data_IF_538545890108
#
_entry.id   IF_538545890108
#
_cell.length_a   1.000
_cell.length_b   1.000
_cell.length_c   1.000
_cell.angle_alpha   90.00
_cell.angle_beta   90.00
_cell.angle_gamma   90.00
#
_symmetry.space_group_name_H-M   'P 1'
#
loop_
_entity.id
_entity.type
_entity.pdbx_description
1 polymer ?
#
# COMPACT_ATOMS: atom_id res chain seq x y z
N UNK A 1 25.91 0.10 11.04
CA UNK A 1 24.44 -0.05 11.44
C UNK A 1 24.57 -1.59 11.41
N UNK A 2 23.84 -1.37 13.29
CA UNK A 2 23.53 -2.94 13.87
C UNK A 2 22.41 -3.34 13.45
N UNK A 3 22.94 -4.93 12.88
CA UNK A 3 21.61 -5.57 12.11
C UNK A 3 20.77 -6.29 13.47
N UNK A 4 19.40 -5.64 13.46
CA UNK A 4 18.60 -6.31 14.23
C UNK A 4 18.33 -7.45 14.47
N UNK A 5 17.71 -8.25 15.59
CA UNK A 5 17.96 -9.35 16.06
C UNK A 5 16.66 -9.79 15.13
N UNK A 6 16.86 -11.01 14.19
CA UNK A 6 14.98 -11.68 13.51
C UNK A 6 14.48 -11.51 14.69
N UNK A 7 13.22 -11.61 14.11
CA UNK A 7 11.72 -11.45 14.84
C UNK A 7 11.79 -10.38 15.41
N UNK A 8 12.35 -9.81 15.76
CA UNK A 8 11.99 -8.44 16.93
C UNK A 8 10.71 -7.98 16.21
N UNK A 9 9.51 -7.77 17.09
CA UNK A 9 8.35 -7.45 17.00
C UNK A 9 8.38 -5.52 16.66
N UNK A 10 7.99 -4.99 15.46
CA UNK A 10 7.83 -3.84 15.68
C UNK A 10 7.05 -2.88 16.32
N UNK A 11 8.47 -2.62 17.71
CA UNK A 11 7.35 -1.62 18.66
C UNK A 11 7.18 -0.63 18.11
N UNK A 12 5.80 -0.53 17.81
CA UNK A 12 4.68 0.83 17.80
C UNK A 12 4.60 1.64 19.00
N UNK A 13 4.91 2.64 18.62
CA UNK A 13 4.64 3.85 19.86
C UNK A 13 3.48 3.64 20.15
N UNK A 14 3.19 4.05 21.66
CA UNK A 14 1.63 3.82 21.86
C UNK A 14 1.18 5.53 22.02
N UNK A 15 -0.12 4.91 20.86
CA UNK A 15 -0.60 6.23 20.79
C UNK A 15 -1.18 7.81 21.73
N UNK A 16 -1.37 8.74 21.97
CA UNK A 16 -1.75 9.65 22.85
C UNK A 16 -2.63 9.35 23.21
N UNK A 17 -2.93 9.61 24.67
CA UNK A 17 -4.43 9.52 25.17
C UNK A 17 -5.30 9.51 24.59
N UNK A 18 -5.52 10.66 23.85
CA UNK A 18 -6.76 11.79 22.92
C UNK A 18 -6.75 11.00 21.96
N UNK A 19 -5.75 10.06 21.15
CA UNK A 19 -6.11 9.56 20.03
C UNK A 19 -6.73 8.20 20.51
N UNK A 20 -6.23 7.57 21.85
CA UNK A 20 -6.95 6.29 22.09
C UNK A 20 -8.69 7.17 22.43
N UNK A 21 -8.90 8.09 23.37
CA UNK A 21 -10.38 8.43 23.30
C UNK A 21 -11.11 9.14 22.50
N UNK A 22 -10.97 9.87 21.71
CA UNK A 22 -11.71 10.64 20.77
C UNK A 22 -10.98 9.81 19.05
N UNK A 23 -10.22 9.15 18.93
CA UNK A 23 -9.39 8.35 17.26
C UNK A 23 -10.66 7.67 17.01
N UNK A 24 -11.57 7.02 17.31
CA UNK A 24 -12.49 5.96 16.77
C UNK A 24 -13.89 7.29 16.65
N UNK A 25 -14.14 8.05 17.44
CA UNK A 25 -15.58 8.69 17.73
C UNK A 25 -15.95 9.64 17.04
N UNK A 26 -14.96 10.97 16.90
CA UNK A 26 -14.81 12.14 17.16
C UNK A 26 -14.60 12.69 15.26
N UNK A 27 -15.06 12.59 14.18
CA UNK A 27 -14.95 13.22 13.07
C UNK A 27 -14.25 14.53 13.14
N UNK A 28 -14.40 15.24 14.19
CA UNK A 28 -13.55 16.36 14.30
C UNK A 28 -12.06 16.50 14.59
N UNK A 29 -11.82 15.95 15.45
CA UNK A 29 -10.90 15.54 16.10
C UNK A 29 -9.88 14.49 15.07
N UNK A 30 -10.72 13.52 14.04
CA UNK A 30 -9.55 13.39 12.53
C UNK A 30 -9.60 13.99 11.99
N UNK A 31 -10.57 15.24 11.45
CA UNK A 31 -9.99 16.87 10.58
C UNK A 31 -8.55 17.32 11.24
N UNK A 32 -8.61 17.58 12.86
CA UNK A 32 -7.70 18.31 13.51
C UNK A 32 -6.28 17.39 13.48
N UNK A 33 -6.19 16.18 13.62
CA UNK A 33 -5.27 15.33 13.32
C UNK A 33 -4.63 15.72 12.30
N UNK A 34 -5.66 15.50 11.11
CA UNK A 34 -4.84 15.34 9.97
C UNK A 34 -4.15 16.83 8.97
N UNK A 35 -5.25 17.53 9.76
CA UNK A 35 -4.89 19.45 9.85
C UNK A 35 -3.10 19.93 10.44
N UNK A 36 -3.12 19.18 11.61
CA UNK A 36 -2.03 19.16 11.94
C UNK A 36 -0.75 18.16 11.17
N UNK A 37 -0.88 17.11 10.95
CA UNK A 37 -0.43 16.02 10.56
C UNK A 37 0.72 17.29 9.18
N UNK A 38 -0.74 17.73 8.67
CA UNK A 38 -0.72 18.17 7.14
C UNK A 38 0.57 19.36 7.37
N UNK A 39 0.01 20.44 8.31
CA UNK A 39 1.33 21.23 9.13
C UNK A 39 2.35 21.19 9.28
N UNK A 40 2.52 20.25 9.90
CA UNK A 40 4.19 19.67 10.31
C UNK A 40 4.50 19.49 8.82
N UNK A 41 4.22 18.37 8.34
CA UNK A 41 5.11 17.90 6.94
C UNK A 41 5.39 19.02 6.07
N UNK A 42 4.03 19.64 5.67
CA UNK A 42 4.21 20.54 5.10
C UNK A 42 6.03 21.99 5.47
N UNK A 43 5.74 22.06 6.53
CA UNK A 43 6.71 22.85 7.07
C UNK A 43 7.69 22.25 6.61
N UNK A 44 8.27 21.12 6.53
CA UNK A 44 9.34 20.53 6.10
C UNK A 44 10.89 20.10 7.28
N UNK A 45 9.65 20.15 8.58
CA UNK A 45 10.48 20.16 9.75
C UNK A 45 10.89 18.58 10.53
N UNK A 46 9.59 18.28 9.51
CA UNK A 46 9.30 16.50 9.94
C UNK A 46 9.72 15.53 8.93
N UNK A 47 10.99 14.52 9.86
CA UNK A 47 11.78 13.75 8.70
C UNK A 47 10.63 12.35 8.38
N UNK A 48 9.48 12.56 9.02
CA UNK A 48 8.90 11.75 8.23
C UNK A 48 8.29 12.26 6.64
N UNK A 49 8.43 13.45 6.50
CA UNK A 49 8.13 14.02 5.11
C UNK A 49 9.37 13.79 3.55
N UNK A 50 10.56 13.54 4.31
CA UNK A 50 11.27 12.74 3.48
C UNK A 50 11.43 11.57 3.40
N UNK A 51 10.42 10.49 4.03
CA UNK A 51 10.41 9.54 4.22
C UNK A 51 9.00 9.07 3.06
N UNK A 52 8.13 9.84 3.16
CA UNK A 52 6.95 9.74 2.56
C UNK A 52 7.50 9.74 0.89
N UNK A 53 7.93 10.96 0.95
CA UNK A 53 8.86 11.53 -0.62
C UNK A 53 9.10 10.15 -1.16
N UNK A 54 10.01 9.48 -0.68
CA UNK A 54 10.60 8.45 -0.76
C UNK A 54 9.88 7.71 -1.48
N UNK A 55 8.32 6.38 -0.19
CA UNK A 55 7.43 5.98 -0.77
C UNK A 55 6.54 6.24 -1.79
N UNK A 56 6.30 7.33 -1.82
CA UNK A 56 5.16 8.23 -2.52
C UNK A 56 5.99 8.48 -4.23
N UNK A 57 7.42 8.59 -4.37
CA UNK A 57 8.19 8.50 -5.43
C UNK A 57 7.74 7.44 -6.41
N UNK A 58 7.68 6.31 -5.57
CA UNK A 58 7.00 5.50 -6.55
C UNK A 58 6.05 5.62 -7.70
N UNK A 59 5.10 6.17 -6.86
CA UNK A 59 4.19 5.88 -8.28
C UNK A 59 3.98 7.28 -9.03
N UNK A 60 5.38 7.77 -9.20
CA UNK A 60 5.41 9.11 -9.66
C UNK A 60 6.92 8.63 -10.63
N UNK A 61 6.66 9.68 -11.44
CA UNK A 61 7.98 9.00 -12.46
C UNK A 61 9.22 9.39 -12.43
N UNK A 62 9.47 10.42 -11.80
CA UNK A 62 10.87 10.59 -11.22
C UNK A 62 11.30 9.39 -9.97
N UNK A 63 10.45 9.06 -9.48
CA UNK A 63 11.17 7.45 -8.65
C UNK A 63 11.44 6.32 -9.52
N UNK A 64 11.25 6.44 -10.78
CA UNK A 64 11.31 5.22 -11.44
C UNK A 64 12.39 4.45 -11.09
N UNK A 65 13.73 5.33 -11.14
CA UNK A 65 14.87 4.43 -10.54
C UNK A 65 14.79 4.05 -9.16
N UNK A 66 13.85 4.57 -8.20
CA UNK A 66 14.19 3.68 -6.97
C UNK A 66 13.12 2.73 -7.39
N UNK A 67 12.03 2.44 -7.33
CA UNK A 67 11.12 1.72 -7.89
C UNK A 67 12.04 0.28 -8.88
N UNK A 68 12.85 0.67 -9.46
CA UNK A 68 13.57 -0.77 -9.88
C UNK A 68 14.75 -1.02 -9.07
N UNK A 69 15.28 -0.47 -8.36
CA UNK A 69 16.16 -0.80 -7.01
C UNK A 69 15.56 -1.47 -6.29
N UNK A 70 14.47 -1.09 -5.74
CA UNK A 70 13.59 -1.57 -4.58
C UNK A 70 12.84 -2.89 -4.83
N UNK A 71 12.55 -2.98 -6.51
CA UNK A 71 11.97 -3.95 -7.09
C UNK A 71 13.10 -5.60 -7.32
N UNK A 72 14.56 -5.16 -7.30
CA UNK A 72 15.24 -6.01 -7.34
C UNK A 72 15.49 -6.85 -5.78
N UNK A 73 15.21 -6.07 -4.61
CA UNK A 73 15.06 -6.35 -3.12
C UNK A 73 14.30 -7.51 -2.93
N UNK A 74 12.64 -6.81 -4.22
CA UNK A 74 11.70 -7.80 -3.45
C UNK A 74 11.62 -8.92 -4.19
N UNK A 75 12.06 -8.64 -5.31
CA UNK A 75 12.22 -9.68 -6.37
C UNK A 75 13.03 -11.10 -5.48
N UNK A 76 14.07 -10.90 -5.20
CA UNK A 76 15.00 -11.92 -4.61
C UNK A 76 14.33 -11.94 -3.20
N UNK A 77 13.25 -11.30 -2.51
CA UNK A 77 12.64 -11.91 -1.52
C UNK A 77 11.16 -13.14 -1.71
N UNK A 78 10.73 -12.54 -2.41
CA UNK A 78 9.49 -13.28 -3.27
C UNK A 78 9.95 -14.89 -4.25
N UNK A 79 11.22 -14.81 -4.78
CA UNK A 79 11.76 -15.85 -5.26
C UNK A 79 12.27 -16.87 -3.43
N UNK A 80 12.74 -16.10 -2.49
CA UNK A 80 13.11 -17.18 -1.29
C UNK A 80 12.06 -17.79 -0.83
N UNK A 81 10.91 -16.83 -0.78
CA UNK A 81 9.60 -17.16 0.03
C UNK A 81 8.76 -18.27 -1.15
N UNK A 82 8.59 -18.59 -2.39
CA UNK A 82 8.82 -19.43 -3.45
C UNK A 82 9.57 -20.45 -3.18
N UNK A 83 10.45 -20.64 -3.14
CA UNK A 83 10.90 -21.63 -2.51
C UNK A 83 11.13 -22.48 -1.16
N UNK A 84 11.04 -21.73 -0.31
CA UNK A 84 10.47 -22.19 0.83
C UNK A 84 8.87 -22.26 1.31
N UNK A 85 8.33 -22.35 0.62
CA UNK A 85 6.85 -22.98 -0.09
C UNK A 85 6.73 -24.36 -0.60
N UNK A 86 7.39 -23.94 -1.61
CA UNK A 86 7.90 -25.60 -2.52
C UNK A 86 8.52 -26.50 -1.99
N UNK A 87 9.89 -25.92 -0.86
CA UNK A 87 10.32 -27.46 0.23
C UNK A 87 9.03 -27.71 0.81
N UNK A 88 8.80 -26.77 1.74
CA UNK A 88 6.87 -27.33 2.32
C UNK A 88 5.76 -27.94 1.65
N UNK A 89 6.07 -28.39 0.60
CA UNK A 89 5.06 -28.80 -0.90
C UNK A 89 3.58 -28.10 -0.12
N UNK A 90 4.23 -26.78 -0.17
CA UNK A 90 2.42 -25.50 -0.12
C UNK A 90 2.63 -24.72 -1.55
N UNK A 91 1.23 -24.47 -1.80
CA UNK A 91 1.31 -23.54 -3.19
C UNK A 91 1.61 -22.05 -2.69
N UNK A 92 1.97 -21.18 -3.30
CA UNK A 92 1.92 -19.59 -3.05
C UNK A 92 1.48 -19.08 -4.45
N UNK A 93 0.51 -18.06 -3.40
CA UNK A 93 -0.18 -17.26 -4.59
C UNK A 93 0.09 -15.78 -3.52
N UNK A 94 0.12 -14.98 -4.28
CA UNK A 94 0.53 -13.46 -4.03
C UNK A 94 -1.11 -12.56 -4.55
N UNK A 95 -1.58 -11.74 -3.68
CA UNK A 95 -2.58 -10.71 -3.72
C UNK A 95 -1.77 -9.36 -3.79
N UNK A 96 -1.95 -8.66 -5.06
CA UNK A 96 -1.35 -7.51 -5.10
C UNK A 96 -2.60 -6.28 -4.93
N UNK A 97 -2.33 -5.51 -3.64
CA UNK A 97 -2.95 -4.55 -3.31
C UNK A 97 -2.78 -3.16 -3.62
N UNK A 98 -3.61 -2.27 -4.16
CA UNK A 98 -3.05 -0.76 -4.77
C UNK A 98 -3.45 0.37 -3.26
N UNK A 99 -2.81 1.19 -3.13
CA UNK A 99 -2.79 1.73 -1.86
C UNK A 99 -4.49 2.61 -2.34
N UNK A 100 -5.06 3.32 -0.88
CA UNK A 100 -6.07 3.92 -1.17
C UNK A 100 -6.21 5.06 -2.33
N UNK A 101 -5.20 5.45 -2.20
CA UNK A 101 -4.97 7.26 -3.20
C UNK A 101 -4.24 6.42 -4.84
N UNK A 102 -4.19 5.27 -5.14
CA UNK A 102 -4.39 4.55 -5.96
C UNK A 102 -5.40 3.89 -6.99
N UNK A 103 -6.66 3.88 -5.63
CA UNK A 103 -7.50 3.24 -6.01
C UNK A 103 -9.01 4.80 -6.33
N UNK A 104 -8.67 5.86 -5.21
CA UNK A 104 -9.82 6.62 -5.18
C UNK A 104 -8.79 8.09 -5.47
N UNK A 105 -8.67 8.19 -7.04
CA UNK A 105 -7.54 8.89 -8.02
C UNK A 105 -7.96 10.13 -7.57
N UNK A 106 -8.83 10.93 -6.95
CA UNK A 106 -9.49 12.05 -6.82
C UNK A 106 -8.48 12.82 -5.13
N UNK A 107 -7.58 11.37 -4.62
CA UNK A 107 -6.80 11.74 -3.42
C UNK A 107 -4.97 11.84 -3.69
N UNK A 108 -4.87 11.30 -5.48
CA UNK A 108 -4.07 11.46 -5.23
C UNK A 108 -3.14 12.39 -5.40
N UNK A 109 -3.52 13.22 -5.95
CA UNK A 109 -2.88 15.36 -6.47
C UNK A 109 -2.53 15.58 -4.61
N UNK A 110 -3.60 15.64 -3.74
CA UNK A 110 -2.99 16.15 -2.46
C UNK A 110 -2.07 15.78 -2.04
N UNK A 111 -2.33 13.73 -2.01
CA UNK A 111 -1.28 13.04 -1.66
C UNK A 111 0.08 13.54 -2.15
N UNK A 112 0.24 13.44 -3.22
CA UNK A 112 1.73 14.06 -3.88
C UNK A 112 2.35 15.03 -3.40
N UNK A 113 1.11 16.36 -3.90
CA UNK A 113 1.83 17.53 -3.21
C UNK A 113 1.89 17.74 -1.96
N UNK A 114 1.82 16.47 -1.09
CA UNK A 114 1.98 17.35 0.35
C UNK A 114 3.65 16.62 0.77
N UNK A 115 4.15 15.96 -0.21
CA UNK A 115 5.69 15.39 0.07
C UNK A 115 6.44 16.18 -0.93
N UNK A 116 5.66 17.48 -1.76
CA UNK A 116 6.47 17.85 -2.58
C UNK A 116 6.76 17.32 -4.36
N UNK A 117 5.57 16.65 -4.62
CA UNK A 117 5.65 15.62 -5.90
C UNK A 117 4.25 16.09 -6.62
N UNK A 118 4.80 16.55 -8.07
CA UNK A 118 3.89 17.38 -8.77
C UNK A 118 2.87 15.84 -9.34
N UNK A 119 1.46 16.33 -9.52
CA UNK A 119 1.06 15.68 -9.98
C UNK A 119 0.84 14.84 -11.13
N UNK A 120 1.46 15.93 -12.18
CA UNK A 120 1.36 15.83 -14.10
C UNK A 120 2.39 14.70 -14.09
N UNK A 121 3.24 14.50 -13.31
CA UNK A 121 4.42 12.91 -13.06
C UNK A 121 3.48 11.20 -12.55
N UNK A 122 2.55 11.41 -11.94
CA UNK A 122 1.72 10.63 -11.19
C UNK A 122 1.56 9.26 -12.02
N UNK A 123 1.96 8.19 -11.67
CA UNK A 123 1.56 7.04 -12.65
C UNK A 123 1.53 6.08 -11.11
N UNK A 124 0.04 6.32 -10.83
CA UNK A 124 -0.25 5.36 -9.63
C UNK A 124 -0.03 3.96 -9.93
N UNK A 125 -0.25 3.90 -11.31
CA UNK A 125 -0.07 2.09 -11.41
C UNK A 125 0.96 1.04 -11.23
N UNK A 126 2.11 2.44 -11.69
CA UNK A 126 3.72 1.75 -11.70
C UNK A 126 4.23 0.75 -10.77
N UNK A 127 3.95 0.58 -9.25
CA UNK A 127 4.13 -0.36 -8.59
C UNK A 127 3.64 -1.42 -8.91
N UNK A 128 2.11 -1.75 -8.84
CA UNK A 128 1.46 -3.07 -8.70
C UNK A 128 2.08 -3.42 -10.29
N UNK A 129 2.12 -2.99 -11.35
CA UNK A 129 2.24 -3.23 -12.71
C UNK A 129 3.77 -4.13 -12.70
N UNK A 130 4.65 -3.56 -12.43
CA UNK A 130 5.88 -3.55 -11.96
C UNK A 130 6.19 -4.45 -10.97
N UNK A 131 5.44 -4.88 -9.60
CA UNK A 131 5.21 -6.06 -8.91
C UNK A 131 4.47 -7.49 -9.64
N UNK A 132 3.51 -7.18 -10.62
CA UNK A 132 2.77 -8.01 -10.93
C UNK A 132 3.90 -8.79 -12.60
N UNK A 133 4.42 -7.72 -12.76
CA UNK A 133 5.66 -8.04 -13.89
C UNK A 133 6.56 -9.48 -13.37
N UNK A 134 7.16 -9.08 -11.96
CA UNK A 134 8.18 -9.50 -11.64
C UNK A 134 7.71 -11.08 -11.22
N UNK A 135 6.47 -11.18 -10.80
CA UNK A 135 5.37 -12.22 -10.11
C UNK A 135 5.32 -13.58 -11.34
N UNK A 136 5.08 -12.47 -12.64
CA UNK A 136 4.73 -13.35 -14.02
C UNK A 136 5.98 -14.49 -14.67
N UNK A 137 7.61 -13.07 -14.32
CA UNK A 137 8.36 -13.97 -14.73
C UNK A 137 8.75 -14.95 -13.74
N UNK A 138 8.63 -14.63 -12.63
CA UNK A 138 9.15 -15.78 -11.77
C UNK A 138 8.35 -16.87 -11.52
N UNK A 139 7.00 -17.20 -12.67
CA UNK A 139 6.08 -18.08 -12.07
C UNK A 139 5.44 -18.60 -11.41
N UNK A 140 5.06 -17.11 -10.29
CA UNK A 140 4.44 -17.04 -8.41
C UNK A 140 2.89 -16.69 -9.26
N UNK A 141 1.91 -17.17 -8.72
CA UNK A 141 0.22 -17.48 -9.06
C UNK A 141 0.19 -15.84 -8.04
N UNK A 142 -0.23 -15.36 -8.82
CA UNK A 142 -0.72 -13.94 -8.39
C UNK A 142 -2.34 -13.18 -8.84
N UNK A 143 -2.65 -12.19 -7.81
CA UNK A 143 -4.26 -11.96 -8.15
C UNK A 143 -3.50 -10.12 -8.08
N UNK A 144 -4.52 -9.42 -9.15
CA UNK A 144 -4.60 -7.96 -8.86
C UNK A 144 -5.79 -7.63 -8.43
N UNK A 145 -5.43 -7.14 -7.21
CA UNK A 145 -6.97 -6.54 -6.75
C UNK A 145 -7.03 -4.99 -7.40
N UNK A 146 -6.05 -4.63 -8.06
CA UNK A 146 -6.72 -2.50 -8.60
C UNK A 146 -8.05 -2.54 -9.10
N UNK A 147 -7.81 -3.36 -10.31
CA UNK A 147 -9.51 -3.73 -11.19
C UNK A 147 -10.48 -3.52 -10.07
N UNK A 148 -10.44 -4.33 -9.53
CA UNK A 148 -12.39 -4.66 -8.27
C UNK A 148 -11.97 -3.46 -7.26
N UNK A 149 -11.29 -3.07 -7.00
CA UNK A 149 -11.37 -2.14 -6.15
C UNK A 149 -11.89 -0.40 -6.53
N UNK A 150 -10.85 -0.58 -7.42
CA UNK A 150 -11.05 0.73 -8.37
C UNK A 150 -12.73 1.17 -8.94
N UNK A 151 -13.30 -0.32 -9.32
CA UNK A 151 -14.61 -0.62 -9.93
C UNK A 151 -15.58 -0.12 -8.84
N UNK A 152 -15.55 -0.95 -7.54
CA UNK A 152 -16.69 -0.70 -6.52
C UNK A 152 -16.33 0.50 -5.76
N UNK A 153 -14.89 1.15 -6.03
CA UNK A 153 -14.95 2.69 -5.44
C UNK A 153 -15.91 3.41 -6.32
N UNK A 154 -16.34 3.43 -7.19
CA UNK A 154 -17.37 4.42 -7.89
C UNK A 154 -18.77 4.29 -7.26
N UNK A 155 -18.60 3.14 -6.51
CA UNK A 155 -20.52 3.19 -6.06
C UNK A 155 -20.51 3.09 -4.40
N UNK A 156 -19.50 3.08 -3.77
CA UNK A 156 -18.98 3.44 -2.15
C UNK A 156 -17.63 3.46 -2.00
N UNK A 157 -17.52 3.52 -0.69
CA UNK A 157 -15.73 3.75 -0.05
C UNK A 157 -15.69 3.04 0.42
N UNK A 158 -14.42 2.11 -0.52
CA UNK A 158 -13.66 0.99 -0.54
C UNK A 158 -12.43 0.52 0.73
N UNK A 159 -12.16 2.20 0.68
CA UNK A 159 -11.18 2.40 2.34
C UNK A 159 -12.03 3.32 3.22
N UNK A 160 -11.57 3.22 4.20
CA UNK A 160 -11.73 4.09 4.98
C UNK A 160 -11.19 5.58 4.96
N UNK A 161 -12.13 6.19 5.60
CA UNK A 161 -11.53 8.05 5.27
C UNK A 161 -10.08 8.79 5.53
N UNK A 162 -9.68 8.00 6.54
CA UNK A 162 -8.76 8.62 7.46
C UNK A 162 -7.68 7.72 7.58
N UNK A 163 -7.99 6.54 7.23
CA UNK A 163 -6.93 5.24 7.44
C UNK A 163 -7.04 4.41 6.34
N UNK A 164 -5.65 3.51 5.81
CA UNK A 164 -5.47 3.12 4.79
C UNK A 164 -5.69 2.20 4.73
N UNK A 165 -6.67 1.32 5.66
CA UNK A 165 -7.59 0.12 5.60
C UNK A 165 -8.64 0.18 5.06
N UNK A 166 -8.95 -1.03 4.19
CA UNK A 166 -10.39 -1.28 3.65
C UNK A 166 -11.28 -1.26 4.59
N UNK A 167 -12.30 -0.59 4.02
CA UNK A 167 -13.79 -0.82 5.03
C UNK A 167 -14.33 -1.88 4.84
N UNK A 168 -15.21 -2.26 5.57
CA UNK A 168 -16.23 -3.75 5.33
C UNK A 168 -16.24 -3.86 3.74
N UNK A 169 -17.11 -2.87 2.94
CA UNK A 169 -17.20 -2.83 1.55
C UNK A 169 -15.99 -3.72 0.80
N UNK A 170 -14.77 -2.82 1.30
CA UNK A 170 -13.81 -3.25 0.64
C UNK A 170 -12.97 -4.08 0.93
N UNK A 171 -13.39 -4.94 2.02
CA UNK A 171 -13.15 -6.44 2.54
C UNK A 171 -13.77 -7.29 1.38
N UNK A 172 -15.21 -7.12 1.61
CA UNK A 172 -16.19 -8.14 0.51
C UNK A 172 -15.70 -8.20 -0.91
N UNK A 173 -15.54 -7.31 -1.30
CA UNK A 173 -14.70 -7.09 -2.88
C UNK A 173 -13.29 -7.67 -3.33
N UNK A 174 -12.66 -7.45 -2.03
CA UNK A 174 -10.93 -8.12 -1.93
C UNK A 174 -11.62 -9.51 -1.73
N UNK A 175 -12.66 -10.23 -0.80
CA UNK A 175 -13.01 -11.71 -0.49
C UNK A 175 -13.62 -12.51 -1.87
N UNK A 176 -13.87 -11.42 -2.47
CA UNK A 176 -14.96 -12.08 -4.06
C UNK A 176 -13.99 -12.02 -5.13
N UNK A 177 -13.35 -10.82 -5.38
CA UNK A 177 -11.79 -10.92 -6.46
C UNK A 177 -10.69 -12.08 -6.13
N UNK A 178 -10.65 -12.20 -4.70
CA UNK A 178 -9.77 -13.54 -4.59
C UNK A 178 -10.36 -14.66 -4.79
N UNK A 179 -11.62 -15.11 -4.66
CA UNK A 179 -12.28 -16.21 -4.97
C UNK A 179 -12.34 -16.39 -6.35
N UNK A 180 -12.78 -15.39 -7.49
CA UNK A 180 -12.78 -15.33 -8.62
C UNK A 180 -10.83 -16.18 -8.91
N UNK A 181 -9.97 -15.28 -8.14
CA UNK A 181 -8.71 -15.55 -9.22
C UNK A 181 -8.51 -17.02 -8.87
N UNK A 182 -8.70 -17.18 -7.55
CA UNK A 182 -8.57 -18.70 -7.08
C UNK A 182 -8.68 -19.92 -7.92
N UNK A 183 -10.07 -19.61 -8.17
CA UNK A 183 -10.88 -20.48 -8.81
C UNK A 183 -10.26 -20.36 -10.33
N UNK A 184 -10.16 -19.39 -11.15
CA UNK A 184 -9.28 -19.28 -12.37
C UNK A 184 -7.93 -19.93 -12.58
N UNK A 185 -7.36 -19.72 -10.96
CA UNK A 185 -5.99 -20.63 -11.32
C UNK A 185 -5.88 -22.21 -10.42
N UNK A 186 -7.23 -22.66 -10.46
CA UNK A 186 -7.67 -24.17 -10.01
C UNK A 186 -7.47 -24.50 -8.56
N UNK A 187 -7.09 -23.71 -8.06
CA UNK A 187 -6.83 -23.63 -6.55
C UNK A 187 -8.21 -24.14 -5.36
N UNK A 188 -9.47 -24.17 -6.02
CA UNK A 188 -10.93 -24.30 -5.38
C UNK A 188 -11.57 -24.49 -6.77
#
# INVERSE_FOLDING_TARGET
>A
AARHPEGVPIIQPTPPLAHRLFGGWSRIYGHLSVWSRRRTIASGRDPMAQRWHGELSLFHSSGATLLQRSLRTTERALMELRQEAHRQNLRLLVAVAPPAFAVHTERAGPTLSLVGLEPEGADLQAPDRAVLAVLSRQGIASCDLGPDLRTAAEQEAVYLTFDGHWSTAGHEVVASALEACLRSQQWI
#
